data_IF_249658716395
#
_entry.id   IF_249658716395
#
_cell.length_a   1.000
_cell.length_b   1.000
_cell.length_c   1.000
_cell.angle_alpha   90.00
_cell.angle_beta   90.00
_cell.angle_gamma   90.00
#
_symmetry.space_group_name_H-M   'P 1'
#
loop_
_entity.id
_entity.type
_entity.pdbx_description
1 polymer ?
#
# COMPACT_ATOMS: atom_id res chain seq x y z
N UNK A 1 6.39 -3.32 -18.81
CA UNK A 1 6.66 -3.25 -17.10
C UNK A 1 8.40 -2.32 -16.99
N UNK A 2 9.03 -2.31 -18.16
CA UNK A 2 10.38 -1.49 -17.67
C UNK A 2 10.96 -0.57 -16.67
N UNK A 3 9.84 0.67 -16.35
CA UNK A 3 10.11 1.60 -15.34
C UNK A 3 9.74 1.58 -14.47
N UNK A 4 8.52 0.49 -13.66
CA UNK A 4 8.74 0.07 -12.45
C UNK A 4 9.39 -1.06 -11.75
N UNK A 5 10.62 -1.57 -12.79
CA UNK A 5 11.27 -2.56 -12.05
C UNK A 5 12.40 -1.73 -12.07
N UNK A 6 12.79 -0.55 -13.33
CA UNK A 6 14.26 0.27 -13.36
C UNK A 6 13.53 1.48 -12.07
N UNK A 7 12.77 1.62 -11.51
CA UNK A 7 12.47 2.46 -10.22
C UNK A 7 12.59 1.45 -9.22
N UNK A 8 12.31 0.32 -9.12
CA UNK A 8 12.81 -0.79 -7.70
C UNK A 8 14.17 -0.70 -7.42
N UNK A 9 14.79 -0.87 -9.13
CA UNK A 9 16.33 -1.32 -9.10
C UNK A 9 17.30 0.17 -8.61
N UNK A 10 16.46 1.04 -8.80
CA UNK A 10 17.42 2.72 -8.43
C UNK A 10 17.02 2.88 -7.11
N UNK A 11 16.03 2.41 -5.97
CA UNK A 11 15.13 3.37 -4.83
C UNK A 11 15.25 1.87 -3.84
N UNK A 12 15.94 0.32 -4.32
CA UNK A 12 15.81 -0.33 -3.25
C UNK A 12 16.74 -0.74 -3.24
N UNK A 13 17.60 -0.72 -1.93
CA UNK A 13 19.16 -1.60 -1.94
C UNK A 13 18.93 -2.96 -1.91
N UNK A 14 19.64 -3.77 -2.47
CA UNK A 14 19.66 -5.05 -2.64
C UNK A 14 18.59 -5.93 -3.65
N UNK A 15 18.03 -5.00 -4.45
CA UNK A 15 16.95 -5.38 -4.99
C UNK A 15 17.58 -6.40 -6.44
N UNK A 16 16.79 -7.58 -6.45
CA UNK A 16 17.27 -8.49 -7.70
C UNK A 16 16.09 -8.17 -9.04
N UNK A 17 16.89 -7.03 -9.73
CA UNK A 17 15.79 -6.99 -10.89
C UNK A 17 15.08 -7.57 -11.62
N UNK A 18 15.73 -8.96 -12.12
CA UNK A 18 15.57 -10.29 -12.87
C UNK A 18 14.17 -10.86 -12.29
N UNK A 19 14.85 -11.23 -10.46
CA UNK A 19 14.00 -11.98 -10.09
C UNK A 19 12.51 -10.99 -9.48
N UNK A 20 12.50 -10.19 -9.45
CA UNK A 20 11.38 -9.13 -9.37
C UNK A 20 10.33 -8.95 -10.98
N UNK A 21 11.36 -8.88 -11.70
CA UNK A 21 10.38 -9.38 -13.30
C UNK A 21 10.22 -10.28 -13.28
N UNK A 22 10.18 -11.90 -13.16
CA UNK A 22 10.10 -13.36 -13.06
C UNK A 22 8.83 -12.70 -11.70
N UNK A 23 8.55 -12.79 -10.48
CA UNK A 23 7.77 -12.28 -9.48
C UNK A 23 7.06 -11.77 -10.11
N UNK A 24 6.94 -10.57 -11.17
CA UNK A 24 5.93 -9.81 -11.59
C UNK A 24 4.80 -10.56 -12.60
N UNK A 25 5.61 -11.30 -12.69
CA UNK A 25 5.03 -12.14 -13.88
C UNK A 25 4.49 -13.05 -13.92
N UNK A 26 5.08 -13.64 -12.55
CA UNK A 26 3.99 -15.20 -11.97
C UNK A 26 2.97 -14.48 -11.60
N UNK A 27 2.15 -15.54 -11.63
CA UNK A 27 0.58 -15.49 -11.06
C UNK A 27 0.57 -15.29 -9.22
N UNK A 28 1.92 -15.74 -8.96
CA UNK A 28 2.35 -16.12 -7.64
C UNK A 28 1.18 -15.07 -6.22
N UNK A 29 1.44 -13.99 -7.01
CA UNK A 29 0.59 -12.42 -6.40
C UNK A 29 -1.20 -12.35 -6.75
N UNK A 30 -1.62 -13.35 -7.61
CA UNK A 30 -2.43 -12.93 -8.12
C UNK A 30 -3.92 -12.79 -6.75
N UNK A 31 -3.84 -13.54 -6.08
CA UNK A 31 -4.65 -13.99 -4.83
C UNK A 31 -4.16 -12.77 -4.10
N UNK A 32 -3.16 -12.04 -3.18
CA UNK A 32 -2.53 -11.24 -2.58
C UNK A 32 -3.46 -9.79 -3.40
N UNK A 33 -3.42 -9.41 -4.26
CA UNK A 33 -3.67 -8.70 -5.14
C UNK A 33 -5.37 -8.40 -5.14
N UNK A 34 -6.04 -9.59 -5.41
CA UNK A 34 -7.50 -9.67 -5.14
C UNK A 34 -7.58 -9.44 -3.82
N UNK A 35 -7.04 -9.94 -2.92
CA UNK A 35 -7.58 -10.08 -1.29
C UNK A 35 -7.05 -8.23 -0.98
N UNK A 36 -6.15 -7.75 -1.44
CA UNK A 36 -5.96 -6.54 -0.87
C UNK A 36 -7.07 -5.60 -2.03
N UNK A 37 -7.86 -5.55 -3.00
CA UNK A 37 -8.71 -5.38 -3.35
C UNK A 37 -10.25 -5.22 -2.80
N UNK A 38 -10.47 -6.66 -2.35
CA UNK A 38 -11.69 -7.14 -1.30
C UNK A 38 -11.06 -6.42 -0.06
N UNK A 39 -10.13 -6.14 0.51
CA UNK A 39 -10.31 -5.33 2.04
C UNK A 39 -9.96 -3.89 1.76
N UNK A 40 -9.96 -3.57 0.70
CA UNK A 40 -9.91 -2.18 0.55
C UNK A 40 -11.85 -2.16 0.42
N UNK A 41 -12.55 -2.48 -0.64
CA UNK A 41 -14.25 -2.44 -0.62
C UNK A 41 -14.44 -3.08 0.72
N UNK A 42 -14.68 -3.98 1.34
CA UNK A 42 -15.10 -4.31 2.59
C UNK A 42 -15.09 -3.07 3.62
N UNK A 43 -13.80 -2.33 3.54
CA UNK A 43 -13.69 -1.22 4.65
C UNK A 43 -14.52 -0.04 4.10
N UNK A 44 -15.07 -0.07 2.71
CA UNK A 44 -15.80 1.16 2.32
C UNK A 44 -14.75 2.08 1.44
N UNK A 45 -13.82 1.66 1.25
CA UNK A 45 -12.53 2.34 0.59
C UNK A 45 -13.40 3.14 -1.09
N UNK A 46 -13.61 3.99 -1.09
CA UNK A 46 -14.20 4.52 -2.32
C UNK A 46 -13.65 5.29 -3.37
N UNK A 47 -12.03 5.86 -2.83
CA UNK A 47 -11.15 7.06 -3.37
C UNK A 47 -9.48 6.73 -2.70
N UNK A 48 -8.37 7.36 -2.93
CA UNK A 48 -7.21 7.32 -2.72
C UNK A 48 -7.06 8.58 -2.95
N UNK A 49 -5.76 9.02 -1.66
CA UNK A 49 -5.25 8.14 -0.29
C UNK A 49 -6.71 8.12 0.90
N UNK A 50 -6.63 6.51 1.25
CA UNK A 50 -7.78 6.69 2.50
C UNK A 50 -6.75 6.04 3.54
N UNK A 51 -6.83 6.65 4.75
CA UNK A 51 -5.93 6.00 5.85
C UNK A 51 -7.05 5.21 6.82
N UNK A 52 -6.18 4.75 7.67
CA UNK A 52 -7.61 4.31 8.67
C UNK A 52 -5.80 4.66 9.76
N UNK A 53 -6.53 5.11 10.98
CA UNK A 53 -5.97 5.05 12.38
C UNK A 53 -6.80 4.32 13.61
N UNK A 54 -5.85 3.47 13.97
CA UNK A 54 -6.90 2.35 15.16
C UNK A 54 -7.90 1.45 14.59
N UNK A 55 -8.45 1.62 13.51
CA UNK A 55 -9.72 0.72 12.94
C UNK A 55 -10.22 2.19 12.12
N UNK A 56 -10.32 2.73 12.65
CA UNK A 56 -11.09 4.36 12.08
C UNK A 56 -10.66 5.10 10.98
N UNK A 57 -11.60 5.00 9.63
CA UNK A 57 -11.40 5.68 8.71
C UNK A 57 -11.20 7.40 8.86
N UNK A 58 -10.20 7.61 8.72
CA UNK A 58 -9.91 9.27 8.64
C UNK A 58 -10.37 9.94 7.62
N UNK A 59 -11.49 10.81 7.73
CA UNK A 59 -11.92 11.60 6.93
C UNK A 59 -11.28 13.09 6.29
N UNK A 60 -10.74 13.60 7.37
CA UNK A 60 -10.16 15.28 7.49
C UNK A 60 -8.48 14.76 7.24
N UNK A 61 -8.00 14.89 5.94
CA UNK A 61 -6.52 14.26 5.82
C UNK A 61 -5.44 15.47 6.18
N UNK A 62 -6.25 16.88 6.73
CA UNK A 62 -5.54 18.39 6.83
C UNK A 62 -5.11 17.87 8.30
N UNK A 63 -5.41 16.57 9.39
CA UNK A 63 -5.00 17.03 10.68
C UNK A 63 -4.12 15.15 11.33
N UNK A 64 -4.11 14.78 9.47
CA UNK A 64 -2.92 13.44 10.41
C UNK A 64 -2.35 13.05 11.38
N UNK A 65 -1.30 14.19 11.59
CA UNK A 65 -0.60 14.62 12.56
C UNK A 65 -0.92 13.95 14.24
N UNK A 66 -1.67 15.31 13.81
CA UNK A 66 -2.00 14.96 15.36
C UNK A 66 -3.35 14.23 15.89
N UNK A 67 -3.94 13.45 15.08
CA UNK A 67 -4.52 12.32 15.10
C UNK A 67 -3.91 11.17 15.88
N UNK A 68 -3.03 11.01 15.19
CA UNK A 68 -1.77 9.70 15.62
C UNK A 68 -1.30 10.12 16.97
N UNK A 69 -0.95 12.03 17.44
CA UNK A 69 -0.42 12.10 18.43
C UNK A 69 -0.90 12.07 19.21
N UNK A 70 -2.54 11.99 19.26
CA UNK A 70 -3.86 11.74 20.26
C UNK A 70 -3.90 10.42 20.43
N UNK A 71 -3.93 9.49 19.11
CA UNK A 71 -3.70 8.11 19.69
C UNK A 71 -2.81 7.18 20.28
N UNK A 72 -1.61 8.23 20.31
CA UNK A 72 -0.26 7.47 21.11
C UNK A 72 -0.48 8.18 22.54
N UNK A 73 -1.19 9.13 22.83
CA UNK A 73 -0.99 9.56 24.07
C UNK A 73 -2.49 8.83 24.59
N UNK A 74 -3.34 8.14 24.85
CA UNK A 74 -4.03 7.21 25.28
C UNK A 74 -3.60 6.34 25.74
#
# INVERSE_FOLDING_TARGET
NSGLIDFADQNTEGINSTELDACMQSEDALNSVQDDRGLGQNNGVSATPTVFVDGDMITQRGNLDSIIEESINE
#
